data_IF_831405376473
#
_entry.id   IF_831405376473
#
_cell.length_a   1.000
_cell.length_b   1.000
_cell.length_c   1.000
_cell.angle_alpha   90.00
_cell.angle_beta   90.00
_cell.angle_gamma   90.00
#
_symmetry.space_group_name_H-M   'P 1'
#
loop_
_entity.id
_entity.type
_entity.pdbx_description
1 polymer ?
#
# COMPACT_ATOMS: atom_id res chain seq x y z
N UNK A 1 -23.02 -6.44 -26.31
CA UNK A 1 -22.86 -7.03 -25.18
C UNK A 1 -24.18 -7.30 -24.34
N UNK A 2 -23.95 -8.32 -23.97
CA UNK A 2 -25.14 -9.01 -23.34
C UNK A 2 -25.59 -7.77 -21.86
N UNK A 3 -26.77 -7.19 -21.59
CA UNK A 3 -27.19 -6.24 -20.54
C UNK A 3 -26.79 -6.90 -19.22
N UNK A 4 -26.83 -8.74 -19.18
CA UNK A 4 -26.68 -9.15 -18.01
C UNK A 4 -25.52 -9.29 -16.98
N UNK A 5 -24.43 -8.72 -17.49
CA UNK A 5 -22.88 -8.58 -17.23
C UNK A 5 -23.13 -6.62 -15.95
N UNK A 6 -24.34 -6.34 -16.14
CA UNK A 6 -24.11 -5.19 -15.53
C UNK A 6 -23.21 -3.85 -16.20
N UNK A 7 -23.22 -2.32 -15.23
CA UNK A 7 -22.42 -1.44 -15.21
C UNK A 7 -21.15 -1.44 -15.91
N UNK A 8 -20.15 -1.23 -16.73
CA UNK A 8 -19.27 -1.05 -17.29
C UNK A 8 -18.33 -0.02 -16.72
N UNK A 9 -17.44 -0.20 -16.55
CA UNK A 9 -16.38 0.55 -15.69
C UNK A 9 -15.18 0.44 -16.45
N UNK A 10 -14.30 1.57 -16.62
CA UNK A 10 -12.93 1.72 -17.18
C UNK A 10 -11.94 1.58 -16.63
N UNK A 11 -10.52 0.81 -16.44
CA UNK A 11 -9.31 1.23 -15.81
C UNK A 11 -8.36 1.09 -16.95
N UNK A 12 -7.49 2.16 -16.65
CA UNK A 12 -6.24 2.54 -17.68
C UNK A 12 -4.96 2.21 -16.85
N UNK A 13 -4.12 0.83 -17.19
CA UNK A 13 -2.96 0.80 -17.18
C UNK A 13 -1.71 1.53 -17.74
N UNK A 14 -0.67 2.45 -17.04
CA UNK A 14 0.02 3.49 -17.18
C UNK A 14 1.27 2.50 -18.12
N UNK A 15 1.04 1.38 -19.09
CA UNK A 15 1.89 -0.03 -19.20
C UNK A 15 3.01 0.95 -19.88
N UNK A 16 4.46 -0.47 -19.82
CA UNK A 16 5.94 -0.08 -19.33
C UNK A 16 5.89 0.01 -21.39
N UNK A 17 5.17 0.02 -22.20
CA UNK A 17 5.40 0.49 -23.24
C UNK A 17 4.68 1.56 -24.09
N UNK A 18 4.46 2.35 -23.29
CA UNK A 18 4.16 4.03 -23.48
C UNK A 18 3.03 4.02 -24.04
N UNK A 19 2.07 2.71 -24.51
CA UNK A 19 0.47 2.77 -24.78
C UNK A 19 -0.24 2.29 -23.56
N UNK A 20 -1.15 3.44 -23.16
CA UNK A 20 -1.88 3.12 -21.91
C UNK A 20 -3.11 1.83 -22.59
N UNK A 21 -3.32 0.77 -21.86
CA UNK A 21 -4.08 -0.18 -22.39
C UNK A 21 -5.06 0.43 -21.86
N UNK A 22 -6.09 0.30 -21.90
CA UNK A 22 -7.56 0.69 -21.51
C UNK A 22 -8.37 -1.07 -21.33
N UNK A 23 -8.77 -0.97 -19.79
CA UNK A 23 -9.44 -2.56 -19.73
C UNK A 23 -11.11 -2.04 -19.51
N UNK A 24 -12.30 -2.99 -19.44
CA UNK A 24 -13.35 -2.61 -19.22
C UNK A 24 -13.53 -3.88 -18.32
N UNK A 25 -13.98 -3.35 -17.48
CA UNK A 25 -14.85 -4.33 -16.10
C UNK A 25 -16.32 -3.90 -16.18
N UNK A 26 -16.74 -5.08 -15.34
CA UNK A 26 -18.09 -5.06 -15.14
C UNK A 26 -18.82 -4.98 -14.16
N UNK A 27 -20.08 -4.70 -13.87
CA UNK A 27 -20.64 -4.80 -12.19
C UNK A 27 -20.48 -6.39 -11.56
N UNK A 28 -20.16 -7.20 -12.85
CA UNK A 28 -20.27 -8.86 -12.23
C UNK A 28 -18.59 -9.08 -12.14
N UNK A 29 -17.66 -8.48 -12.60
CA UNK A 29 -16.25 -8.68 -12.61
C UNK A 29 -15.95 -7.92 -11.32
N UNK A 30 -16.24 -6.54 -10.80
CA UNK A 30 -16.34 -6.33 -9.89
C UNK A 30 -16.27 -6.88 -8.77
N UNK A 31 -17.87 -7.82 -8.82
CA UNK A 31 -18.29 -8.16 -7.60
C UNK A 31 -17.26 -9.89 -7.16
N UNK A 32 -16.83 -9.90 -8.65
CA UNK A 32 -15.93 -11.78 -8.66
C UNK A 32 -14.19 -10.65 -7.76
N UNK A 33 -13.71 -9.72 -8.04
CA UNK A 33 -13.07 -9.18 -7.75
C UNK A 33 -13.21 -8.98 -5.92
N UNK A 34 -13.68 -8.04 -5.81
CA UNK A 34 -14.10 -8.29 -3.96
C UNK A 34 -14.37 -9.00 -3.69
N UNK A 35 -15.23 -10.64 -3.79
CA UNK A 35 -15.12 -12.31 -3.40
C UNK A 35 -13.58 -12.57 -3.15
N UNK A 36 -12.98 -12.53 -4.20
CA UNK A 36 -11.58 -12.79 -4.47
C UNK A 36 -10.35 -12.38 -2.84
N UNK A 37 -10.56 -10.75 -3.22
CA UNK A 37 -9.54 -9.95 -2.32
C UNK A 37 -10.32 -10.46 -0.62
N UNK A 38 -11.60 -10.60 -0.06
CA UNK A 38 -11.82 -10.84 0.69
C UNK A 38 -11.61 -12.86 1.49
N UNK A 39 -11.47 -13.37 0.06
CA UNK A 39 -11.40 -14.82 0.35
C UNK A 39 -9.81 -14.63 0.77
N UNK A 40 -9.12 -13.83 0.01
CA UNK A 40 -7.30 -13.69 0.33
C UNK A 40 -6.91 -13.39 1.61
N UNK A 41 -8.07 -12.43 2.44
CA UNK A 41 -7.92 -11.92 3.47
C UNK A 41 -7.97 -12.87 4.38
N UNK A 42 -9.32 -13.76 4.13
CA UNK A 42 -9.87 -15.16 5.41
C UNK A 42 -8.66 -16.25 5.14
N UNK A 43 -7.97 -16.63 4.27
CA UNK A 43 -7.38 -17.79 4.03
C UNK A 43 -6.17 -17.34 4.56
N UNK A 44 -5.24 -16.15 4.90
CA UNK A 44 -4.37 -15.53 5.31
C UNK A 44 -4.79 -15.28 6.87
N UNK A 45 -5.26 -15.87 7.28
CA UNK A 45 -6.20 -15.35 8.64
C UNK A 45 -5.91 -14.08 8.98
N UNK A 46 -6.19 -12.80 8.43
CA UNK A 46 -5.59 -11.44 8.75
C UNK A 46 -6.93 -11.22 9.93
N UNK A 47 -6.23 -10.64 10.62
CA UNK A 47 -6.98 -10.20 11.60
C UNK A 47 -7.82 -8.66 10.99
N UNK A 48 -9.37 -8.35 10.62
CA UNK A 48 -9.67 -7.52 9.87
C UNK A 48 -9.65 -6.04 10.85
N UNK A 49 -9.75 -6.29 12.39
CA UNK A 49 -9.80 -4.66 13.09
C UNK A 49 -7.84 -4.53 13.37
N UNK A 50 -7.05 -4.95 12.45
CA UNK A 50 -5.54 -4.11 12.25
C UNK A 50 -5.52 -3.04 11.03
N UNK A 51 -5.20 -1.93 11.00
CA UNK A 51 -4.63 -1.04 9.99
C UNK A 51 -4.09 -1.69 8.83
N UNK A 52 -4.48 -0.96 8.07
CA UNK A 52 -3.94 -1.58 5.88
C UNK A 52 -3.72 -0.25 5.92
N UNK A 53 -1.84 -0.20 5.33
CA UNK A 53 -1.65 0.55 4.73
C UNK A 53 -0.93 -0.16 3.19
N UNK A 54 -1.21 0.50 2.34
CA UNK A 54 -0.96 0.92 1.20
C UNK A 54 -0.12 1.63 0.35
N UNK A 55 1.18 1.16 -0.13
CA UNK A 55 1.70 2.06 -0.93
C UNK A 55 1.91 1.54 -2.71
N UNK A 56 1.29 2.54 -3.36
CA UNK A 56 0.49 2.07 -4.65
C UNK A 56 0.53 3.11 -5.19
N UNK A 57 0.74 3.16 -7.13
CA UNK A 57 -0.02 4.22 -7.94
C UNK A 57 -1.98 4.00 -7.92
N UNK A 58 -2.00 5.11 -7.20
CA UNK A 58 -3.93 5.36 -7.27
C UNK A 58 -4.64 6.36 -7.99
N UNK A 59 -3.62 6.59 -9.19
CA UNK A 59 -4.21 7.38 -10.07
C UNK A 59 -4.37 8.85 -9.36
N UNK A 60 -3.91 9.22 -8.14
CA UNK A 60 -4.01 10.87 -7.84
C UNK A 60 -2.64 10.41 -7.19
N UNK A 61 -2.61 11.68 -7.06
CA UNK A 61 -1.18 12.20 -5.97
C UNK A 61 -1.09 12.50 -4.62
N UNK A 62 -0.78 12.02 -3.76
CA UNK A 62 -0.78 12.00 -1.86
C UNK A 62 -1.28 11.14 -1.23
N UNK A 63 -1.74 11.46 -0.06
CA UNK A 63 -1.94 10.28 1.01
C UNK A 63 -4.03 10.16 0.94
N UNK A 64 -4.50 8.96 1.46
CA UNK A 64 -5.78 9.13 1.08
C UNK A 64 -6.02 7.83 2.67
N UNK A 65 -7.02 8.45 3.43
CA UNK A 65 -7.28 7.63 4.49
C UNK A 65 -9.19 7.18 4.40
N UNK A 66 -9.43 5.76 4.28
CA UNK A 66 -10.88 5.37 4.61
C UNK A 66 -10.86 4.43 5.96
N UNK A 67 -11.51 4.57 6.46
CA UNK A 67 -12.45 3.92 7.72
C UNK A 67 -12.95 2.39 7.44
N UNK A 68 -12.25 2.10 6.57
CA UNK A 68 -12.32 0.69 5.69
C UNK A 68 -11.40 0.05 5.06
N UNK A 69 -10.87 -1.01 4.66
CA UNK A 69 -9.71 -1.46 3.72
C UNK A 69 -9.97 -1.81 2.43
N UNK A 70 -11.73 -1.18 1.86
CA UNK A 70 -11.80 -0.64 0.47
C UNK A 70 -13.28 -1.89 -0.12
N UNK A 71 -13.44 -1.74 -1.03
CA UNK A 71 -14.47 -2.03 -1.57
C UNK A 71 -14.82 -3.97 -1.27
N UNK A 72 -13.84 -4.85 -1.37
CA UNK A 72 -14.01 -5.83 -0.78
C UNK A 72 -14.21 -6.20 0.43
N UNK A 73 -14.01 -5.35 1.09
CA UNK A 73 -14.34 -5.66 2.93
C UNK A 73 -15.75 -4.89 2.87
N UNK A 74 -16.17 -3.35 2.65
CA UNK A 74 -17.32 -2.82 2.59
C UNK A 74 -18.67 -3.36 2.64
N UNK A 75 -19.03 -3.21 3.84
CA UNK A 75 -20.41 -3.51 4.03
C UNK A 75 -20.61 -5.07 4.60
N UNK A 76 -19.72 -6.02 4.26
CA UNK A 76 -19.91 -7.35 4.62
C UNK A 76 -18.90 -8.44 6.11
N UNK A 77 -17.59 -6.84 6.43
CA UNK A 77 -17.11 -7.38 7.80
C UNK A 77 -16.33 -5.63 8.25
N UNK A 78 -16.53 -5.61 9.33
CA UNK A 78 -16.11 -4.69 9.86
C UNK A 78 -14.36 -4.76 9.95
N UNK A 79 -13.63 -3.49 9.15
CA UNK A 79 -12.44 -3.94 9.13
C UNK A 79 -11.87 -2.53 10.26
N UNK A 80 -10.53 -2.34 10.23
CA UNK A 80 -10.04 -0.95 11.14
C UNK A 80 -9.50 0.08 9.86
N UNK A 81 -9.05 0.95 10.26
CA UNK A 81 -9.14 1.87 8.97
C UNK A 81 -7.72 1.76 8.29
N UNK A 82 -7.74 2.09 6.71
CA UNK A 82 -7.28 2.05 5.92
C UNK A 82 -6.34 2.91 5.99
N UNK A 83 -4.94 3.18 5.40
CA UNK A 83 -4.32 4.37 4.64
C UNK A 83 -3.67 4.23 3.34
N UNK A 84 -3.12 5.12 2.42
CA UNK A 84 -2.75 4.77 0.75
C UNK A 84 -2.26 6.16 1.21
N UNK A 85 -0.40 5.76 0.40
CA UNK A 85 0.31 6.86 0.10
C UNK A 85 0.95 6.79 -1.78
N UNK A 86 0.80 7.54 -2.27
CA UNK A 86 1.05 7.36 -3.53
C UNK A 86 2.88 7.02 -3.66
N UNK A 87 2.78 5.76 -4.60
CA UNK A 87 4.28 5.23 -5.07
C UNK A 87 5.33 6.66 -5.16
N UNK A 88 5.40 7.29 -5.85
CA UNK A 88 6.03 8.66 -6.54
C UNK A 88 6.50 9.51 -5.61
N UNK A 89 6.07 9.42 -4.24
CA UNK A 89 6.72 9.97 -3.07
C UNK A 89 8.14 9.27 -2.85
N UNK A 90 8.78 9.94 -2.62
CA UNK A 90 9.97 9.65 -2.44
C UNK A 90 10.63 8.60 -0.95
N UNK A 91 11.22 7.57 -1.10
CA UNK A 91 11.75 6.85 -0.38
C UNK A 91 11.59 6.76 1.31
N UNK A 92 12.70 8.36 1.86
CA UNK A 92 12.19 8.71 2.54
C UNK A 92 10.90 9.17 3.67
N UNK A 93 10.40 9.69 2.96
CA UNK A 93 8.94 10.02 3.32
C UNK A 93 7.90 8.71 3.00
N UNK A 94 8.45 7.93 1.97
CA UNK A 94 7.58 6.59 2.71
C UNK A 94 7.93 6.36 3.75
N UNK A 95 9.41 5.80 4.00
CA UNK A 95 9.50 5.28 4.91
C UNK A 95 9.16 6.16 6.53
N UNK A 96 9.28 7.63 7.03
CA UNK A 96 8.52 7.94 7.66
C UNK A 96 7.09 8.21 8.05
N UNK A 97 6.12 8.33 6.76
CA UNK A 97 4.72 8.09 6.51
C UNK A 97 4.82 6.76 7.56
N UNK A 98 5.30 5.42 7.44
CA UNK A 98 5.29 4.31 7.28
C UNK A 98 5.06 4.27 9.24
N UNK A 99 5.97 4.99 9.47
CA UNK A 99 6.48 5.52 10.80
C UNK A 99 5.21 5.76 11.56
N UNK A 100 5.08 7.27 11.15
CA UNK A 100 3.34 7.56 11.49
C UNK A 100 2.48 6.76 11.22
N UNK A 101 2.11 6.19 10.79
CA UNK A 101 1.17 5.26 10.24
C UNK A 101 0.90 4.14 11.16
N UNK A 102 1.91 3.32 11.57
CA UNK A 102 2.53 2.09 12.39
C UNK A 102 1.15 0.71 12.22
N UNK A 103 1.26 0.73 10.90
CA UNK A 103 0.16 -0.55 10.43
C UNK A 103 0.84 -1.69 10.31
N UNK A 104 -0.12 -2.73 11.04
CA UNK A 104 -0.40 -4.10 10.99
C UNK A 104 -0.28 -4.88 9.74
N UNK A 105 -0.45 -4.26 8.54
CA UNK A 105 -0.68 -4.62 7.21
C UNK A 105 0.07 -3.77 6.18
N UNK A 106 0.83 -3.65 5.32
CA UNK A 106 1.70 -3.38 4.42
C UNK A 106 1.32 -4.07 3.26
N UNK A 107 0.80 -3.10 1.88
CA UNK A 107 0.65 -3.67 0.92
C UNK A 107 1.16 -2.80 -0.56
N UNK A 108 2.18 -3.16 -0.67
CA UNK A 108 3.12 -2.40 -1.55
C UNK A 108 3.91 -3.43 -2.58
N UNK A 109 4.38 -3.35 -3.88
CA UNK A 109 4.97 -3.40 -4.41
C UNK A 109 6.95 -3.95 -4.21
N UNK A 110 7.30 -5.32 -4.36
CA UNK A 110 8.40 -5.65 -4.12
C UNK A 110 9.64 -4.78 -4.18
N UNK A 111 9.66 -3.70 -5.44
CA UNK A 111 10.93 -3.00 -5.83
C UNK A 111 10.47 -1.50 -4.31
N UNK A 112 9.99 -1.59 -3.51
CA UNK A 112 8.98 -0.39 -2.47
C UNK A 112 9.83 -0.90 -1.16
N UNK A 113 9.80 -2.46 -0.81
CA UNK A 113 9.94 -3.03 -0.09
C UNK A 113 11.32 -2.75 0.05
N UNK A 114 12.41 -3.37 -0.96
CA UNK A 114 13.70 -3.94 -0.93
C UNK A 114 14.43 -1.76 -0.45
N UNK A 115 13.64 -0.91 -1.60
CA UNK A 115 14.35 0.82 -0.60
C UNK A 115 13.67 0.92 0.37
N UNK A 116 12.62 0.40 0.85
CA UNK A 116 12.27 0.65 2.63
C UNK A 116 13.49 -0.12 3.33
N UNK A 117 13.96 -1.28 3.07
CA UNK A 117 14.55 -1.87 3.75
C UNK A 117 16.56 -1.52 3.86
N UNK A 118 16.96 -1.21 2.90
CA UNK A 118 17.85 -0.67 2.56
C UNK A 118 18.09 1.12 3.21
N UNK A 119 17.14 1.81 3.13
CA UNK A 119 16.75 3.39 3.74
C UNK A 119 16.96 2.62 5.22
N UNK A 120 15.95 1.83 5.75
CA UNK A 120 16.01 2.00 7.32
C UNK A 120 17.74 1.21 7.43
N UNK A 121 17.95 0.30 6.76
CA UNK A 121 19.57 -0.45 7.22
C UNK A 121 20.39 0.77 7.40
N UNK A 122 20.46 1.76 6.50
CA UNK A 122 21.41 2.73 6.27
C UNK A 122 21.20 3.97 7.26
N UNK A 123 20.19 4.30 7.82
CA UNK A 123 20.08 4.84 8.73
C UNK A 123 20.23 4.65 9.94
N UNK A 124 20.29 3.22 10.33
CA UNK A 124 20.29 2.06 11.55
C UNK A 124 21.90 2.36 11.95
N UNK A 125 22.77 2.63 10.28
CA UNK A 125 24.18 2.34 10.29
C UNK A 125 24.52 3.44 11.11
N UNK A 126 24.16 4.54 10.34
CA UNK A 126 24.36 5.92 10.51
C UNK A 126 24.73 6.29 11.76
N UNK A 127 22.80 5.83 12.44
CA UNK A 127 22.60 6.06 14.05
C UNK A 127 23.95 5.97 14.73
N UNK A 128 24.69 4.27 14.73
CA UNK A 128 25.57 3.63 15.52
C UNK A 128 27.27 4.39 14.98
N UNK A 129 26.97 4.65 13.82
CA UNK A 129 29.05 5.59 13.74
C UNK A 129 28.96 6.84 14.27
N UNK A 130 27.67 7.67 14.64
CA UNK A 130 27.19 8.44 15.04
C UNK A 130 27.54 8.81 16.65
N UNK A 131 26.83 7.76 16.86
CA UNK A 131 27.28 7.01 18.45
C UNK A 131 28.71 6.78 18.72
N UNK A 132 28.74 6.49 18.01
CA UNK A 132 30.43 6.08 18.55
C UNK A 132 31.64 6.98 18.19
N UNK A 133 31.54 8.36 17.21
CA UNK A 133 32.26 9.28 16.94
C UNK A 133 31.96 10.05 18.22
N UNK A 134 31.02 9.84 18.80
CA UNK A 134 30.56 11.04 20.09
C UNK A 134 31.10 10.52 21.51
N UNK A 135 31.55 8.81 21.83
CA UNK A 135 32.17 8.67 22.76
C UNK A 135 33.33 8.84 22.72
N UNK A 136 34.10 8.92 21.03
CA UNK A 136 35.01 8.64 21.04
C UNK A 136 35.97 10.47 20.95
N UNK A 137 35.79 11.22 21.35
CA UNK A 137 35.51 12.50 22.34
C UNK A 137 35.94 13.31 23.43
N UNK A 138 35.82 12.51 24.12
CA UNK A 138 36.65 12.40 25.56
C UNK A 138 38.01 12.20 25.59
N UNK A 139 38.03 13.74 25.57
CA UNK A 139 40.00 14.01 26.38
C UNK A 139 40.27 13.16 27.69
N UNK A 140 41.10 12.96 27.87
CA UNK A 140 41.48 12.45 29.48
C UNK A 140 42.30 14.04 29.74
#
# INVERSE_FOLDING_TARGET
MRSDHGQISTSSTSGSTATPVVTLGTTVTRMMWSACTLRQHLWAKRDFSGKLCSIRACGQQGQFANDNWGLGTLDIVHTGPAATLDIHTNVEQQAQWLIEQDPDYLLTYPSVVVALIEYFRQQSLQSCYARQSVDGLRPL
#
